data_IF_167111679043
#
_entry.id   IF_167111679043
#
_cell.length_a   1.000
_cell.length_b   1.000
_cell.length_c   1.000
_cell.angle_alpha   90.00
_cell.angle_beta   90.00
_cell.angle_gamma   90.00
#
_symmetry.space_group_name_H-M   'P 1'
#
loop_
_entity.id
_entity.type
_entity.pdbx_description
1 polymer ?
#
# COMPACT_ATOMS: atom_id res chain seq x y z
N UNK A 1 -20.86 36.49 -14.59
CA UNK A 1 -20.03 35.34 -15.46
C UNK A 1 -18.99 34.95 -14.17
N UNK A 2 -19.37 33.30 -13.69
CA UNK A 2 -18.57 33.10 -12.30
C UNK A 2 -16.69 32.49 -13.37
N UNK A 3 -15.54 32.94 -13.13
CA UNK A 3 -14.67 32.61 -12.82
C UNK A 3 -14.12 31.32 -12.91
N UNK A 4 -14.15 30.30 -14.24
CA UNK A 4 -13.68 29.23 -14.08
C UNK A 4 -12.28 29.53 -13.11
N UNK A 5 -12.04 28.91 -12.23
CA UNK A 5 -10.98 28.80 -11.06
C UNK A 5 -9.86 27.80 -12.17
N UNK A 6 -8.27 28.20 -11.80
CA UNK A 6 -7.86 27.17 -12.50
C UNK A 6 -7.68 25.66 -11.57
N UNK A 7 -8.18 25.06 -11.94
CA UNK A 7 -8.18 23.53 -11.34
C UNK A 7 -6.72 23.29 -10.37
N UNK A 8 -5.92 23.36 -11.25
CA UNK A 8 -4.30 23.62 -10.80
C UNK A 8 -4.25 24.28 -9.42
N UNK A 9 -4.86 24.75 -9.03
CA UNK A 9 -4.76 25.72 -7.66
C UNK A 9 -5.47 25.02 -6.32
N UNK A 10 -6.27 23.91 -6.50
CA UNK A 10 -7.02 23.56 -5.91
C UNK A 10 -6.02 22.68 -5.06
N UNK A 11 -6.50 22.74 -3.21
CA UNK A 11 -5.39 21.71 -2.52
C UNK A 11 -5.71 20.30 -3.24
N UNK A 12 -6.87 20.14 -3.32
CA UNK A 12 -6.55 18.41 -3.53
C UNK A 12 -6.25 18.09 -4.93
N UNK A 13 -6.15 18.99 -5.67
CA UNK A 13 -5.80 18.69 -7.16
C UNK A 13 -4.69 17.45 -7.44
N UNK A 14 -3.47 18.14 -6.77
CA UNK A 14 -2.00 17.42 -6.42
C UNK A 14 -3.18 15.30 -6.39
N UNK A 15 -3.34 15.22 -5.46
CA UNK A 15 -3.96 14.42 -5.09
C UNK A 15 -4.43 13.40 -5.93
N UNK A 16 -5.46 14.43 -6.98
CA UNK A 16 -5.92 13.58 -7.95
C UNK A 16 -5.37 13.20 -9.25
N UNK A 17 -4.44 14.12 -9.56
CA UNK A 17 -3.64 13.94 -10.62
C UNK A 17 -2.40 12.85 -10.17
N UNK A 18 -2.16 12.61 -9.35
CA UNK A 18 -0.99 11.84 -8.97
C UNK A 18 -1.97 10.29 -8.85
N UNK A 19 -3.09 10.23 -8.73
CA UNK A 19 -4.25 9.11 -8.53
C UNK A 19 -4.28 8.71 -10.20
N UNK A 20 -5.15 9.83 -10.76
CA UNK A 20 -5.07 9.74 -11.81
C UNK A 20 -3.87 9.11 -12.46
N UNK A 21 -2.74 9.69 -12.87
CA UNK A 21 -1.61 9.50 -13.53
C UNK A 21 -0.79 8.01 -13.09
N UNK A 22 -0.67 7.40 -11.83
CA UNK A 22 -0.68 6.31 -11.49
C UNK A 22 -1.51 5.36 -12.17
N UNK A 23 -2.64 5.31 -11.84
CA UNK A 23 -3.64 4.34 -12.54
C UNK A 23 -3.64 4.19 -14.60
N UNK A 24 -3.63 5.05 -14.79
CA UNK A 24 -3.97 5.14 -16.28
C UNK A 24 -2.56 6.15 -17.42
N UNK A 25 -1.51 6.17 -16.51
CA UNK A 25 -0.34 6.75 -17.41
C UNK A 25 0.45 5.49 -17.73
N UNK A 26 0.63 5.14 -19.05
CA UNK A 26 1.51 3.96 -18.28
C UNK A 26 3.24 4.05 -18.21
N UNK A 27 3.38 5.24 -18.90
CA UNK A 27 4.82 5.85 -18.78
C UNK A 27 5.35 6.14 -17.76
N UNK A 28 3.71 6.35 -16.41
CA UNK A 28 4.08 6.57 -14.87
C UNK A 28 5.39 6.03 -14.12
N UNK A 29 6.13 6.61 -13.52
CA UNK A 29 6.59 5.51 -13.10
C UNK A 29 6.48 4.17 -11.48
N UNK A 30 5.36 4.93 -11.28
CA UNK A 30 4.57 4.21 -10.22
C UNK A 30 2.92 3.01 -10.87
N UNK A 31 2.99 3.30 -12.44
CA UNK A 31 1.94 2.38 -13.01
C UNK A 31 2.20 1.19 -13.01
N UNK A 32 3.54 0.68 -12.94
CA UNK A 32 3.27 -0.71 -12.79
C UNK A 32 3.15 -1.69 -11.60
N UNK A 33 3.08 -0.53 -10.54
CA UNK A 33 2.35 -0.89 -9.16
C UNK A 33 0.97 -0.96 -8.95
N UNK A 34 0.36 0.24 -9.72
CA UNK A 34 -1.02 0.55 -10.09
C UNK A 34 -2.06 0.02 -10.95
N UNK A 35 -1.80 0.74 -12.14
CA UNK A 35 -2.74 0.50 -13.45
C UNK A 35 -1.73 -0.76 -14.11
N UNK A 36 -0.56 -1.03 -13.91
CA UNK A 36 -0.30 -2.50 -14.51
C UNK A 36 -0.72 -3.54 -13.52
N UNK A 37 -1.15 -3.21 -12.42
CA UNK A 37 -1.91 -4.11 -11.71
C UNK A 37 -3.18 -4.21 -11.72
N UNK A 38 -4.22 -3.62 -12.97
CA UNK A 38 -5.81 -3.48 -12.96
C UNK A 38 -6.23 -2.58 -11.25
N UNK A 39 -5.33 -2.03 -10.90
CA UNK A 39 -5.91 -0.35 -10.17
C UNK A 39 -6.10 0.76 -11.09
N UNK A 40 -7.90 0.87 -10.83
CA UNK A 40 -8.41 2.29 -11.84
C UNK A 40 -9.10 3.27 -10.63
N UNK A 41 -9.68 3.90 -11.19
CA UNK A 41 -10.21 5.40 -11.12
C UNK A 41 -11.72 4.86 -11.75
N UNK A 42 -12.60 5.40 -10.30
CA UNK A 42 -14.24 5.16 -10.92
C UNK A 42 -14.96 6.25 -11.69
N UNK A 43 -14.97 5.94 -12.78
CA UNK A 43 -15.87 7.07 -13.58
C UNK A 43 -16.38 8.67 -13.37
N UNK A 44 -16.79 8.27 -12.29
CA UNK A 44 -17.20 9.54 -11.25
C UNK A 44 -16.13 10.41 -11.04
N UNK A 45 -15.06 9.62 -10.39
CA UNK A 45 -14.04 10.38 -10.14
C UNK A 45 -12.74 11.04 -11.25
N UNK A 46 -13.02 11.06 -12.16
CA UNK A 46 -12.26 11.47 -13.97
C UNK A 46 -12.85 12.88 -13.52
N UNK A 47 -13.77 13.06 -13.37
CA UNK A 47 -14.58 14.47 -13.31
C UNK A 47 -13.91 15.27 -12.20
N UNK A 48 -12.66 15.97 -11.80
CA UNK A 48 -11.76 16.31 -11.01
C UNK A 48 -13.51 17.57 -9.70
N UNK A 49 -14.33 17.78 -10.46
CA UNK A 49 -15.51 18.32 -9.09
C UNK A 49 -16.18 17.61 -8.79
N UNK A 50 -16.36 16.39 -9.32
CA UNK A 50 -17.28 15.33 -8.54
C UNK A 50 -16.72 14.72 -7.95
N UNK A 51 -14.99 14.45 -8.03
CA UNK A 51 -13.93 14.10 -6.83
C UNK A 51 -14.56 14.67 -5.81
N UNK A 52 -13.76 16.51 -5.68
CA UNK A 52 -13.83 17.22 -4.66
C UNK A 52 -15.09 16.93 -3.89
N UNK A 53 -16.54 17.35 -4.92
CA UNK A 53 -17.93 17.47 -4.39
C UNK A 53 -18.21 16.14 -3.35
N UNK A 54 -17.44 14.69 -3.71
CA UNK A 54 -17.37 13.82 -3.32
C UNK A 54 -16.77 13.64 -1.71
N UNK A 55 -15.51 14.14 -1.47
CA UNK A 55 -14.78 13.99 -0.98
C UNK A 55 -15.62 15.35 0.25
N UNK A 56 -15.55 16.46 -0.54
CA UNK A 56 -16.75 17.30 0.86
C UNK A 56 -17.72 17.17 1.49
N UNK A 57 -18.92 16.27 0.75
CA UNK A 57 -19.92 16.25 1.14
C UNK A 57 -20.22 14.45 1.27
N UNK A 58 -19.34 13.52 0.88
CA UNK A 58 -19.87 12.67 1.14
C UNK A 58 -18.80 11.62 1.93
N UNK A 59 -17.63 11.66 1.91
CA UNK A 59 -16.39 11.09 2.59
C UNK A 59 -16.55 11.47 4.20
N UNK A 60 -16.46 10.87 4.69
CA UNK A 60 -16.05 10.50 6.21
C UNK A 60 -14.50 11.28 6.45
N UNK A 61 -14.70 11.99 7.35
CA UNK A 61 -13.20 13.03 7.40
C UNK A 61 -12.67 13.69 5.91
N UNK A 62 -12.95 13.70 5.15
CA UNK A 62 -12.85 14.20 3.56
C UNK A 62 -12.52 15.23 3.97
N UNK A 63 -12.36 16.23 4.94
CA UNK A 63 -11.78 17.51 5.21
C UNK A 63 -10.39 17.20 5.53
N UNK A 64 -10.14 16.22 6.01
CA UNK A 64 -8.33 16.30 6.76
C UNK A 64 -7.89 15.91 5.34
N UNK A 65 -8.59 15.44 4.02
CA UNK A 65 -6.92 15.67 2.99
C UNK A 65 -6.88 16.98 2.76
N UNK A 66 -7.56 18.35 3.30
CA UNK A 66 -6.71 19.52 3.06
C UNK A 66 -5.73 20.12 4.16
N UNK A 67 -5.17 18.85 5.12
CA UNK A 67 -4.13 19.01 5.91
C UNK A 67 -3.56 18.36 5.50
N UNK A 68 -1.74 18.30 6.37
CA UNK A 68 -0.54 17.76 5.97
C UNK A 68 -0.82 16.36 6.81
N UNK A 69 -0.01 15.27 6.39
CA UNK A 69 -0.35 14.11 7.45
C UNK A 69 -1.65 13.39 7.19
N UNK A 70 -2.47 13.09 6.27
CA UNK A 70 -3.40 12.24 5.46
C UNK A 70 -3.62 12.37 4.01
N UNK A 71 -4.11 10.87 3.96
CA UNK A 71 -3.73 10.39 2.54
C UNK A 71 -5.25 9.71 2.33
N UNK A 72 -5.50 9.76 0.80
CA UNK A 72 -6.70 9.20 0.55
C UNK A 72 -6.50 7.85 0.33
N UNK A 73 -6.39 6.75 0.76
CA UNK A 73 -6.61 5.07 0.56
C UNK A 73 -7.76 4.22 0.33
N UNK A 74 -7.23 3.74 -0.60
CA UNK A 74 -7.91 2.62 -1.01
C UNK A 74 -8.37 0.95 -0.93
N UNK A 75 -6.92 0.91 0.24
CA UNK A 75 -6.33 -0.78 -0.41
C UNK A 75 -7.07 -1.43 1.61
N UNK A 76 -7.66 -0.36 2.29
CA UNK A 76 -8.50 -1.13 3.34
C UNK A 76 -9.80 -1.50 3.31
N UNK A 77 -10.38 -1.03 2.41
CA UNK A 77 -11.82 -1.29 2.11
C UNK A 77 -11.89 -2.67 0.70
N UNK A 78 -10.84 -2.35 0.14
CA UNK A 78 -10.88 -3.69 -1.30
C UNK A 78 -10.23 -3.06 -2.47
N UNK A 79 -9.36 -2.06 -2.45
CA UNK A 79 -7.94 -2.40 -3.03
C UNK A 79 -7.63 -2.33 -4.34
N UNK A 80 -8.52 -2.14 -5.31
CA UNK A 80 -8.79 -2.13 -7.04
C UNK A 80 -9.14 -1.10 -7.31
N UNK A 81 -10.19 -0.22 -6.94
CA UNK A 81 -10.87 0.72 -7.42
C UNK A 81 -10.98 2.17 -6.41
N UNK A 82 -10.04 3.24 -6.86
CA UNK A 82 -10.11 4.55 -6.27
C UNK A 82 -11.85 5.01 -6.54
N UNK A 83 -12.66 5.03 -4.97
CA UNK A 83 -14.07 5.72 -5.09
C UNK A 83 -14.53 5.86 -4.26
N UNK A 84 -15.94 6.77 -3.86
CA UNK A 84 -16.20 7.10 -2.96
C UNK A 84 -16.59 5.52 -1.58
N UNK A 85 -17.13 4.63 -2.17
CA UNK A 85 -17.27 3.56 -1.83
C UNK A 85 -15.84 2.44 -0.77
N UNK A 86 -14.66 3.21 -1.91
CA UNK A 86 -13.50 1.84 -1.66
C UNK A 86 -12.31 2.86 -1.17
N UNK A 87 -12.77 4.39 -1.06
CA UNK A 87 -11.65 4.67 -0.54
C UNK A 87 -12.08 5.42 1.12
N UNK A 88 -11.00 5.87 1.93
CA UNK A 88 -11.66 6.30 3.27
C UNK A 88 -10.29 7.68 3.16
N UNK A 89 -9.90 8.29 4.07
CA UNK A 89 -8.81 9.36 4.63
C UNK A 89 -8.33 8.53 5.75
N UNK A 90 -6.75 8.05 5.95
CA UNK A 90 -5.95 7.97 7.26
C UNK A 90 -4.65 8.34 7.04
N UNK A 91 -4.15 8.35 8.24
CA UNK A 91 -2.82 9.24 8.52
C UNK A 91 -1.99 8.71 7.51
N UNK A 92 -0.96 9.03 7.28
CA UNK A 92 0.23 9.13 6.76
C UNK A 92 0.99 7.79 7.51
N UNK A 93 0.84 7.88 8.36
CA UNK A 93 1.31 7.10 9.17
C UNK A 93 0.59 5.64 9.47
N UNK A 94 -0.17 5.67 9.39
CA UNK A 94 -1.30 4.32 9.18
C UNK A 94 -0.93 3.46 7.76
N UNK A 95 -1.14 4.42 6.58
CA UNK A 95 -1.10 4.20 5.52
C UNK A 95 0.32 3.92 5.32
N UNK A 96 1.33 4.14 5.54
CA UNK A 96 2.62 3.82 5.71
C UNK A 96 3.12 2.34 6.67
N UNK A 97 2.00 2.18 7.96
CA UNK A 97 2.56 0.94 8.63
C UNK A 97 1.66 -0.35 8.47
N UNK A 98 0.08 0.00 7.68
CA UNK A 98 -0.66 -0.92 6.56
C UNK A 98 0.07 -1.37 5.46
N UNK A 99 0.65 -0.55 4.28
CA UNK A 99 1.45 -0.83 3.13
C UNK A 99 3.20 -1.69 4.16
N UNK A 100 3.61 -1.32 5.26
CA UNK A 100 5.26 -2.41 5.37
C UNK A 100 4.42 -4.05 5.75
N UNK A 101 3.23 -3.60 6.89
CA UNK A 101 2.52 -5.07 6.91
C UNK A 101 2.18 -6.10 5.70
N UNK A 102 1.51 -5.08 4.85
CA UNK A 102 1.38 -6.13 4.29
C UNK A 102 2.34 -6.53 3.07
N UNK A 103 3.65 -5.76 2.97
CA UNK A 103 4.74 -6.61 2.43
C UNK A 103 5.36 -7.34 3.38
N UNK A 104 4.96 -7.84 4.62
CA UNK A 104 6.22 -8.68 5.58
C UNK A 104 5.48 -10.03 4.79
N UNK A 105 6.55 -10.91 4.53
CA UNK A 105 6.56 -12.11 3.95
C UNK A 105 6.84 -13.16 5.20
N UNK A 106 5.44 -14.20 5.16
CA UNK A 106 5.42 -14.69 6.41
C UNK A 106 6.88 -16.03 5.29
N UNK A 107 7.30 -17.21 6.58
CA UNK A 107 8.42 -17.93 6.19
C UNK A 107 7.97 -18.74 7.02
N UNK A 108 8.90 -20.03 6.57
CA UNK A 108 8.47 -21.13 7.30
C UNK A 108 10.39 -21.57 7.61
N UNK A 109 10.77 -22.03 8.90
CA UNK A 109 11.75 -22.28 9.57
C UNK A 109 11.35 -23.32 9.69
N UNK A 110 12.63 -24.69 9.40
CA UNK A 110 12.66 -26.21 8.55
C UNK A 110 13.43 -26.71 9.68
N UNK A 111 13.70 -27.49 10.58
CA UNK A 111 15.05 -28.54 11.30
C UNK A 111 14.59 -30.02 11.45
N UNK A 112 14.95 -30.78 10.35
CA UNK A 112 14.25 -32.07 10.51
C UNK A 112 13.00 -31.91 9.73
N UNK A 113 12.66 -32.75 11.04
CA UNK A 113 10.78 -33.12 10.23
C UNK A 113 9.55 -31.54 11.13
N UNK A 114 10.30 -30.63 11.54
CA UNK A 114 9.77 -29.39 12.64
C UNK A 114 10.12 -28.44 11.67
N UNK A 115 8.23 -28.08 11.53
CA UNK A 115 8.40 -26.61 10.76
C UNK A 115 7.21 -25.43 11.69
N UNK A 116 7.71 -24.23 11.60
CA UNK A 116 7.75 -23.28 12.29
C UNK A 116 7.56 -21.92 11.93
N UNK A 117 6.02 -21.80 11.21
CA UNK A 117 5.36 -20.69 10.36
C UNK A 117 5.76 -19.45 11.09
N UNK A 118 6.39 -18.40 10.78
CA UNK A 118 6.57 -16.99 11.28
C UNK A 118 5.80 -15.96 10.23
N UNK A 119 4.81 -14.83 10.93
CA UNK A 119 4.51 -13.64 9.91
C UNK A 119 5.66 -12.85 9.33
N UNK A 120 6.78 -12.88 9.45
CA UNK A 120 7.96 -12.35 9.38
C UNK A 120 9.24 -13.00 9.74
N UNK A 121 10.22 -12.31 8.97
CA UNK A 121 11.47 -12.51 9.31
C UNK A 121 12.14 -11.92 10.44
N UNK A 122 11.36 -11.36 11.32
CA UNK A 122 11.17 -10.23 12.61
C UNK A 122 11.49 -11.32 13.64
N UNK A 123 9.76 -11.85 13.35
CA UNK A 123 9.47 -13.07 14.43
C UNK A 123 10.05 -13.96 14.16
N UNK A 124 10.86 -14.65 13.50
CA UNK A 124 11.83 -15.70 13.11
C UNK A 124 13.07 -15.43 13.97
N UNK A 125 13.49 -13.98 13.55
CA UNK A 125 15.23 -13.56 13.98
C UNK A 125 14.64 -13.70 15.74
N UNK A 126 13.44 -13.18 16.04
CA UNK A 126 13.18 -12.77 17.57
C UNK A 126 13.04 -14.47 18.05
N UNK A 127 12.14 -15.16 17.69
CA UNK A 127 11.94 -16.78 18.44
C UNK A 127 13.27 -17.38 18.52
N UNK A 128 14.20 -17.73 17.02
CA UNK A 128 14.48 -18.31 16.55
C UNK A 128 16.40 -17.74 17.58
N UNK A 129 16.23 -16.49 18.24
CA UNK A 129 17.66 -15.81 18.09
C UNK A 129 18.75 -15.45 17.00
N UNK A 130 18.36 -15.45 15.79
CA UNK A 130 18.97 -15.50 15.01
C UNK A 130 18.97 -13.96 14.47
N UNK A 131 20.24 -13.58 13.80
CA UNK A 131 20.13 -12.25 12.96
C UNK A 131 19.43 -12.68 11.74
N UNK A 132 18.48 -11.10 11.55
CA UNK A 132 17.74 -11.20 10.72
C UNK A 132 18.63 -11.54 8.91
N UNK A 133 19.75 -10.95 9.24
CA UNK A 133 20.45 -11.00 7.76
C UNK A 133 20.73 -12.66 7.67
N UNK A 134 20.96 -13.56 8.56
CA UNK A 134 21.27 -15.19 8.24
C UNK A 134 20.27 -15.68 8.18
N UNK A 135 18.85 -15.18 8.61
CA UNK A 135 17.87 -15.56 7.51
C UNK A 135 17.34 -15.17 6.48
N UNK A 136 17.71 -14.20 6.28
CA UNK A 136 17.54 -13.94 4.32
C UNK A 136 18.62 -14.23 3.70
N UNK A 137 19.63 -14.44 3.61
CA UNK A 137 20.43 -15.16 3.12
C UNK A 137 20.42 -16.61 2.84
N UNK A 138 19.75 -17.45 3.75
CA UNK A 138 19.10 -18.68 3.69
C UNK A 138 17.89 -18.37 2.75
N UNK A 139 16.97 -17.67 3.16
CA UNK A 139 15.94 -17.43 2.01
C UNK A 139 16.64 -17.37 0.57
N UNK A 140 17.72 -16.48 0.52
CA UNK A 140 18.23 -16.06 -0.63
C UNK A 140 18.75 -17.27 -1.81
N UNK A 141 19.72 -17.86 -0.59
CA UNK A 141 20.47 -18.71 -1.28
C UNK A 141 20.50 -20.65 -0.71
N UNK A 142 19.30 -20.36 -0.14
CA UNK A 142 18.78 -21.75 0.70
C UNK A 142 20.22 -22.77 1.34
N UNK A 143 20.41 -23.80 1.91
CA UNK A 143 21.09 -24.42 2.84
C UNK A 143 20.78 -24.01 4.85
N UNK A 144 21.66 -25.02 5.12
CA UNK A 144 21.17 -24.92 6.51
C UNK A 144 21.55 -23.89 7.41
N UNK A 145 21.31 -23.51 8.21
CA UNK A 145 22.44 -22.53 9.41
C UNK A 145 22.81 -23.48 10.26
N UNK A 146 23.52 -22.98 11.08
CA UNK A 146 24.77 -24.13 12.38
C UNK A 146 23.84 -24.12 13.63
N UNK A 147 22.46 -24.04 13.60
CA UNK A 147 21.62 -24.33 14.43
C UNK A 147 20.93 -25.33 13.84
N UNK A 148 20.57 -25.74 12.83
CA UNK A 148 19.96 -27.30 11.87
C UNK A 148 19.00 -25.80 11.12
N UNK A 149 18.60 -24.87 10.59
CA UNK A 149 17.07 -24.23 10.39
C UNK A 149 17.68 -24.03 8.98
N UNK A 150 16.96 -24.45 7.91
CA UNK A 150 16.56 -24.13 6.36
C UNK A 150 15.22 -23.14 6.27
N UNK A 151 15.26 -22.34 5.43
CA UNK A 151 14.43 -21.43 5.67
C UNK A 151 13.52 -21.37 4.09
N UNK A 152 12.31 -20.60 3.95
CA UNK A 152 11.63 -20.78 2.61
C UNK A 152 10.53 -19.47 3.13
N UNK A 153 10.25 -18.70 1.69
CA UNK A 153 8.84 -18.11 1.66
C UNK A 153 7.28 -19.09 2.02
N UNK A 154 6.85 -18.72 2.40
CA UNK A 154 5.61 -19.16 2.56
C UNK A 154 4.31 -18.12 1.29
N UNK A 155 3.53 -18.91 0.47
CA UNK A 155 2.59 -17.36 0.03
C UNK A 155 1.47 -17.28 0.86
#
# INVERSE_FOLDING_TARGET
MVKRENKSNHPLYSTWDNMMRRCHVEHHPNYKYYGGKGITVDERWHDFDKFVYDIDNHMLNGHLLYQKGYHLDKDIKGGKIYSLGNCMVITAEENKRLGNANRKKRIVAIKGTEKIEFESILLASEKLKMSRRNIQLRLKSGGETRSGYTFRYIS
#
